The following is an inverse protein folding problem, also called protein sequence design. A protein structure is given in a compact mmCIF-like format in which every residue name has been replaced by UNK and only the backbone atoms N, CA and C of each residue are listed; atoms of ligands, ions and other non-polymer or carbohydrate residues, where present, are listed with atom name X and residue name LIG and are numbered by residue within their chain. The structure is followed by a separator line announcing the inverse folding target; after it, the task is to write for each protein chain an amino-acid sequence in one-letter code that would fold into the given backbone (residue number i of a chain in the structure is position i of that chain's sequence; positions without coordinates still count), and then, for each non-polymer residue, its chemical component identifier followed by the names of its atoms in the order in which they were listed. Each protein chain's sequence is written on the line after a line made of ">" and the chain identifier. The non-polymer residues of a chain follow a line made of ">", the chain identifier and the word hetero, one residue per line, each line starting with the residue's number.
data_IF_515368598201
#
_entry.id   IF_515368598201
#
_cell.length_a   1.000
_cell.length_b   1.000
_cell.length_c   1.000
_cell.angle_alpha   90.00
_cell.angle_beta   90.00
_cell.angle_gamma   90.00
#
_symmetry.space_group_name_H-M   'P 1'
#
loop_
_entity.id
_entity.type
_entity.pdbx_description
1 polymer ?
#
# COMPACT_ATOMS: atom_id res chain seq x y z
N UNK A 1 8.60 -18.70 -10.18
CA UNK A 1 9.40 -16.96 -9.97
C UNK A 1 9.41 -16.54 -11.14
N UNK A 2 8.20 -15.30 -11.46
CA UNK A 2 7.72 -14.56 -12.17
C UNK A 2 9.79 -13.78 -12.71
N UNK A 3 10.01 -13.98 -14.03
CA UNK A 3 11.33 -13.03 -14.48
C UNK A 3 10.87 -11.82 -14.42
N UNK A 4 10.13 -10.95 -14.19
CA UNK A 4 9.92 -9.75 -14.60
C UNK A 4 8.89 -9.04 -13.32
N UNK A 5 9.38 -9.48 -11.89
CA UNK A 5 9.12 -8.41 -11.05
C UNK A 5 9.82 -7.18 -10.05
N UNK A 6 9.95 -6.87 -10.72
CA UNK A 6 10.97 -5.25 -10.55
C UNK A 6 11.26 -5.48 -9.41
N UNK A 7 12.68 -5.19 -8.96
CA UNK A 7 13.02 -5.40 -7.77
C UNK A 7 12.12 -4.05 -6.51
N UNK A 8 12.15 -5.20 -5.23
CA UNK A 8 11.56 -4.01 -4.61
C UNK A 8 12.09 -2.87 -3.93
N UNK A 9 12.26 -1.25 -4.73
CA UNK A 9 12.46 -0.42 -4.74
C UNK A 9 12.28 0.43 -3.11
N UNK A 10 12.88 0.17 -1.99
CA UNK A 10 12.67 1.22 -0.42
C UNK A 10 12.05 2.01 -0.84
N UNK A 11 10.66 2.90 -0.16
CA UNK A 11 10.41 4.14 -0.13
C UNK A 11 11.10 4.75 0.32
N UNK A 12 11.62 6.14 -0.62
CA UNK A 12 12.37 7.06 -0.16
C UNK A 12 11.64 7.97 1.27
N UNK A 13 12.26 8.68 1.61
CA UNK A 13 11.87 9.72 2.74
C UNK A 13 11.06 10.69 2.31
N UNK A 14 10.59 11.32 0.95
CA UNK A 14 9.58 12.08 1.07
C UNK A 14 8.22 11.01 1.20
N UNK A 15 8.00 10.00 0.56
CA UNK A 15 7.39 8.83 0.27
C UNK A 15 6.76 8.38 1.60
N UNK A 16 7.59 7.82 2.31
CA UNK A 16 7.44 7.91 4.01
C UNK A 16 6.91 8.55 5.02
N UNK A 17 7.34 9.81 4.86
CA UNK A 17 6.75 11.20 4.89
C UNK A 17 5.03 11.51 4.49
N UNK A 18 4.78 10.98 3.30
CA UNK A 18 3.41 10.34 3.05
C UNK A 18 2.43 9.34 3.49
N UNK A 19 3.61 8.45 3.77
CA UNK A 19 2.99 6.87 4.35
C UNK A 19 2.39 7.02 5.74
N UNK A 20 3.49 7.63 6.29
CA UNK A 20 3.17 8.28 8.22
C UNK A 20 2.04 9.11 8.46
N UNK A 21 1.68 9.58 7.53
CA UNK A 21 0.13 10.77 8.10
C UNK A 21 -0.76 9.95 8.28
N UNK A 22 -1.43 9.49 8.99
CA UNK A 22 -2.02 8.79 9.66
C UNK A 22 -3.71 8.21 8.70
N UNK A 23 -3.92 9.43 8.00
CA UNK A 23 -5.26 9.90 7.04
C UNK A 23 -5.12 8.65 5.57
N UNK A 24 -3.58 8.93 5.12
CA UNK A 24 -3.15 9.03 3.88
C UNK A 24 -3.61 7.96 3.37
N UNK A 25 -3.21 6.77 4.31
CA UNK A 25 -2.66 4.88 3.81
C UNK A 25 -4.17 4.55 4.30
N UNK A 26 -4.67 4.67 4.90
CA UNK A 26 -6.73 4.66 5.29
C UNK A 26 -7.32 4.91 4.18
N UNK A 27 -7.41 6.46 3.86
CA UNK A 27 -8.09 6.93 3.12
C UNK A 27 -7.65 6.12 1.81
N UNK A 28 -6.48 5.93 1.09
CA UNK A 28 -6.27 5.01 -0.16
C UNK A 28 -6.84 3.80 -0.17
N UNK A 29 -6.90 3.27 1.09
CA UNK A 29 -7.30 1.87 1.41
C UNK A 29 -8.57 1.44 1.08
N UNK A 30 -9.35 2.68 1.07
CA UNK A 30 -10.86 3.57 1.66
C UNK A 30 -11.03 4.02 -0.29
N UNK A 31 -10.88 4.39 -0.68
CA UNK A 31 -11.47 5.49 -2.30
C UNK A 31 -11.13 4.34 -3.13
N UNK A 32 -9.63 3.34 -3.17
CA UNK A 32 -9.29 2.40 -4.36
C UNK A 32 -9.61 1.39 -3.85
N UNK A 33 -10.77 1.06 -3.17
CA UNK A 33 -11.92 -0.31 -3.63
C UNK A 33 -12.74 -0.38 -4.68
N UNK A 34 -12.40 0.24 -5.79
CA UNK A 34 -12.80 0.76 -7.50
C UNK A 34 -12.01 -0.55 -7.96
N UNK A 35 -12.05 -1.86 -8.31
CA UNK A 35 -11.36 -2.79 -8.91
C UNK A 35 -10.82 -2.12 -10.00
N UNK A 36 -11.20 -1.11 -10.97
CA UNK A 36 -10.48 -0.53 -11.59
C UNK A 36 -9.37 0.61 -11.61
N UNK A 37 -9.63 1.43 -10.47
CA UNK A 37 -8.41 1.91 -9.86
C UNK A 37 -6.98 0.68 -9.57
N UNK A 38 -7.30 -0.18 -9.42
CA UNK A 38 -6.04 -1.54 -9.30
C UNK A 38 -5.11 -1.39 -10.02
N UNK A 39 -5.90 -1.11 -11.59
CA UNK A 39 -5.20 -1.41 -12.23
C UNK A 39 -3.91 -0.10 -12.71
N UNK A 40 -4.10 1.08 -11.83
CA UNK A 40 -3.22 2.22 -11.65
C UNK A 40 -2.31 1.89 -10.10
N UNK A 41 -2.67 1.52 -9.46
CA UNK A 41 -1.91 1.03 -7.90
C UNK A 41 -1.90 -0.43 -7.51
N UNK A 42 -1.18 -0.74 -6.88
CA UNK A 42 -1.16 -2.37 -6.38
C UNK A 42 -1.46 -2.16 -4.93
N UNK A 43 -2.47 -2.65 -4.59
CA UNK A 43 -3.00 -2.32 -2.70
C UNK A 43 -1.90 -3.44 -1.87
N UNK A 44 -1.22 -4.29 -2.63
CA UNK A 44 -0.55 -5.33 -1.42
C UNK A 44 0.71 -4.70 -1.25
N UNK A 45 1.14 -3.56 -2.34
CA UNK A 45 2.50 -2.54 -2.17
C UNK A 45 1.77 -1.61 -1.49
N UNK A 46 0.70 -0.99 -0.98
CA UNK A 46 0.87 -0.16 -0.59
C UNK A 46 0.67 -0.27 1.28
N UNK A 47 0.28 -1.62 1.53
CA UNK A 47 0.33 -2.52 2.94
C UNK A 47 1.62 -2.29 3.19
N UNK A 48 2.58 -3.01 2.45
CA UNK A 48 4.50 -2.85 1.97
C UNK A 48 4.73 -1.86 2.61
N UNK A 49 4.18 -0.79 2.17
CA UNK A 49 5.19 0.89 2.18
C UNK A 49 4.42 1.20 3.67
N UNK A 50 3.16 0.98 3.74
CA UNK A 50 3.26 1.49 5.43
C UNK A 50 3.20 1.22 6.36
N UNK A 51 3.99 -0.61 5.91
CA UNK A 51 4.82 -1.14 7.35
C UNK A 51 5.96 -0.94 7.21
N UNK A 52 6.77 -0.69 6.18
CA UNK A 52 8.08 0.05 5.85
C UNK A 52 8.23 1.37 6.74
N UNK A 53 7.60 1.88 6.56
CA UNK A 53 7.43 3.49 6.50
C UNK A 53 7.12 3.49 8.48
N UNK A 54 6.85 2.74 9.54
CA UNK A 54 6.42 2.76 10.94
C UNK A 54 4.84 3.05 10.77
N UNK A 55 3.79 2.79 9.63
CA UNK A 55 2.91 3.06 9.78
C UNK A 55 1.55 1.87 9.43
N UNK A 56 2.30 0.59 9.84
CA UNK A 56 1.61 -0.44 9.23
C UNK A 56 -0.37 -0.62 9.87
N UNK A 57 -0.40 -0.49 8.08
CA UNK A 57 -2.46 -1.47 8.67
C UNK A 57 -2.81 -2.56 9.74
N UNK A 58 -3.24 -1.65 10.13
CA UNK A 58 -3.83 -2.98 10.88
C UNK A 58 -3.95 -4.47 10.06
N UNK A 59 -4.30 -5.86 10.89
CA UNK A 59 -4.51 -6.94 10.26
C UNK A 59 -5.79 -7.35 9.96
N UNK A 60 -6.50 -8.22 9.07
CA UNK A 60 -7.91 -7.94 8.37
C UNK A 60 -8.14 -6.72 7.75
N UNK A 61 -7.47 -5.52 8.03
CA UNK A 61 -8.09 -4.15 7.14
C UNK A 61 -7.56 -4.53 5.62
N UNK A 62 -9.44 -4.10 4.86
CA UNK A 62 -9.51 -4.40 3.52
C UNK A 62 -8.63 -3.20 2.79
N UNK A 63 -7.88 -3.16 1.80
CA UNK A 63 -7.48 -2.27 1.15
C UNK A 63 -7.22 -2.60 -0.33
N UNK A 64 -8.58 -1.93 -0.82
CA UNK A 64 -8.66 -2.13 -2.46
C UNK A 64 -9.49 -4.21 -2.33
N UNK A 65 -9.20 -4.88 -2.76
CA UNK A 65 -9.10 -6.28 -3.12
C UNK A 65 -8.09 -7.20 -1.85
N UNK A 66 -7.24 -6.30 -1.46
CA UNK A 66 -6.38 -6.71 -0.61
C UNK A 66 -6.49 -6.91 0.75
N UNK A 67 -6.05 -7.87 1.24
CA UNK A 67 -6.72 -8.19 3.12
C UNK A 67 -5.22 -7.95 3.37
N UNK A 68 -5.02 -7.23 4.50
CA UNK A 68 -3.58 -7.31 5.47
C UNK A 68 -3.66 -8.51 6.25
N UNK A 69 -2.23 -9.40 6.38
CA UNK A 69 -2.35 -10.63 7.07
C UNK A 69 -1.26 -10.49 7.93
#
# INVERSE_FOLDING_TARGET
>A
MHKYSPTYHKPNEKCCASARKKYMIKLFCKVFVVKETEKVFNPAKLAVIASHCGNPLPRGTRCGSHIVH
#
